data_IF_472440614052
#
_entry.id   IF_472440614052
#
_cell.length_a   1.000
_cell.length_b   1.000
_cell.length_c   1.000
_cell.angle_alpha   90.00
_cell.angle_beta   90.00
_cell.angle_gamma   90.00
#
_symmetry.space_group_name_H-M   'P 1'
#
loop_
_entity.id
_entity.type
_entity.pdbx_description
1 polymer ?
#
# COMPACT_ATOMS: atom_id res chain seq x y z
N UNK A 1 17.54 4.46 1.20
CA UNK A 1 15.95 4.54 1.39
C UNK A 1 15.32 3.95 2.36
N UNK A 2 15.22 2.54 2.66
CA UNK A 2 14.90 1.91 3.72
C UNK A 2 14.54 2.36 4.84
N UNK A 3 16.10 2.67 5.22
CA UNK A 3 16.18 3.43 6.61
C UNK A 3 15.20 4.96 6.73
N UNK A 4 15.21 5.58 6.02
CA UNK A 4 14.72 6.42 5.79
C UNK A 4 13.13 6.39 5.49
N UNK A 5 12.33 5.60 5.21
CA UNK A 5 11.05 5.27 5.12
C UNK A 5 10.44 4.76 6.40
N UNK A 6 11.74 3.83 7.33
CA UNK A 6 11.51 3.43 8.35
C UNK A 6 11.37 4.45 9.31
N UNK A 7 11.86 5.37 9.31
CA UNK A 7 12.00 6.46 10.11
C UNK A 7 11.11 7.31 10.27
N UNK A 8 10.82 7.52 8.82
CA UNK A 8 9.27 8.26 8.38
C UNK A 8 7.74 7.62 9.32
N UNK A 9 7.95 6.24 8.73
CA UNK A 9 6.95 5.38 9.53
C UNK A 9 6.96 5.58 11.00
N UNK A 10 8.31 5.58 12.17
CA UNK A 10 8.08 5.29 13.15
C UNK A 10 7.44 6.85 13.83
N UNK A 11 8.03 7.93 12.99
CA UNK A 11 7.36 9.28 13.20
C UNK A 11 6.17 9.68 13.09
N UNK A 12 5.85 9.22 12.33
CA UNK A 12 3.89 8.52 11.82
C UNK A 12 3.66 8.03 13.23
N UNK A 13 3.81 7.00 13.33
CA UNK A 13 2.85 6.24 13.99
C UNK A 13 3.25 7.01 15.56
N UNK A 14 4.44 7.62 16.02
CA UNK A 14 4.38 8.33 17.40
C UNK A 14 3.89 9.50 17.51
N UNK A 15 3.36 10.44 16.09
CA UNK A 15 2.58 11.45 15.89
C UNK A 15 1.05 11.47 17.06
N UNK A 16 0.62 11.55 17.48
CA UNK A 16 -0.55 11.68 18.58
C UNK A 16 -0.98 12.75 18.15
N UNK A 17 -0.67 13.92 17.57
CA UNK A 17 -1.12 15.21 17.34
C UNK A 17 -2.87 15.63 16.74
N UNK A 18 -3.99 15.81 17.05
CA UNK A 18 -5.02 15.77 16.44
C UNK A 18 -4.74 16.78 15.00
N UNK A 19 -3.69 17.60 15.44
CA UNK A 19 -3.04 18.73 14.27
C UNK A 19 -2.15 18.36 13.08
N UNK A 20 -2.17 17.02 12.94
CA UNK A 20 -1.34 16.51 12.14
C UNK A 20 0.28 16.58 12.47
N UNK A 21 1.20 16.41 11.64
CA UNK A 21 2.71 16.25 11.84
C UNK A 21 3.42 17.49 11.20
N UNK A 22 4.72 18.14 12.33
CA UNK A 22 5.22 18.93 12.10
C UNK A 22 5.44 19.32 10.58
N UNK A 23 5.25 20.40 9.88
CA UNK A 23 5.51 20.65 8.41
C UNK A 23 7.24 20.68 8.10
N UNK A 24 7.48 21.64 9.12
CA UNK A 24 8.56 21.61 9.06
C UNK A 24 9.81 20.01 9.04
N UNK A 25 9.46 19.20 9.92
CA UNK A 25 9.82 18.02 10.01
C UNK A 25 9.32 16.89 8.73
N UNK A 26 8.01 17.39 8.13
CA UNK A 26 7.82 16.68 6.67
C UNK A 26 8.84 17.49 5.39
N UNK A 27 8.75 18.20 5.55
CA UNK A 27 9.83 19.17 4.23
C UNK A 27 11.22 18.65 4.48
N UNK A 28 11.69 18.70 5.98
CA UNK A 28 13.16 17.54 6.06
C UNK A 28 13.26 16.23 5.75
N UNK A 29 12.18 15.57 6.13
CA UNK A 29 11.90 14.38 5.24
C UNK A 29 11.81 14.35 3.61
N UNK A 30 10.96 15.08 3.03
CA UNK A 30 11.35 15.01 1.42
C UNK A 30 12.99 15.79 0.83
N UNK A 31 13.10 16.08 1.74
CA UNK A 31 14.50 16.66 1.28
C UNK A 31 15.54 15.38 1.10
N UNK A 32 15.70 14.59 2.37
CA UNK A 32 16.54 13.97 1.97
C UNK A 32 15.93 12.56 1.44
N UNK A 33 14.89 12.56 0.84
CA UNK A 33 14.38 11.28 -0.18
C UNK A 33 14.57 11.85 -1.53
N UNK A 34 14.76 13.81 -1.64
CA UNK A 34 14.82 13.99 -2.81
C UNK A 34 17.10 13.79 -2.98
N UNK A 35 17.21 14.02 -1.89
CA UNK A 35 18.80 13.59 -2.08
C UNK A 35 19.16 12.17 -2.68
N UNK A 36 18.60 11.11 -2.02
CA UNK A 36 18.79 9.85 -2.17
C UNK A 36 18.01 9.83 -3.56
N UNK A 37 17.20 10.40 -4.19
CA UNK A 37 16.69 10.26 -5.68
C UNK A 37 17.83 10.93 -6.13
N UNK A 38 18.16 11.97 -5.86
CA UNK A 38 19.50 12.57 -6.88
C UNK A 38 20.33 12.17 -7.22
N UNK A 39 21.03 11.61 -6.13
CA UNK A 39 22.67 10.60 -5.87
C UNK A 39 22.27 9.00 -6.92
N UNK A 40 20.86 8.39 -6.36
CA UNK A 40 20.42 7.42 -7.81
C UNK A 40 20.54 8.14 -9.06
N UNK A 41 19.79 9.11 -9.51
CA UNK A 41 20.05 9.72 -10.85
C UNK A 41 21.31 10.20 -11.21
N UNK A 42 22.07 10.63 -10.45
CA UNK A 42 24.09 10.72 -10.90
C UNK A 42 24.47 9.56 -10.84
N UNK A 43 24.13 8.07 -10.66
CA UNK A 43 24.54 7.27 -10.62
C UNK A 43 24.15 6.51 -12.10
N UNK A 44 22.97 6.30 -12.33
CA UNK A 44 22.39 6.03 -13.50
C UNK A 44 22.74 6.98 -14.60
N UNK A 45 22.71 8.11 -14.83
CA UNK A 45 23.50 9.26 -15.69
C UNK A 45 24.88 8.48 -16.06
N UNK A 46 25.86 7.99 -14.88
CA UNK A 46 27.08 7.56 -15.16
C UNK A 46 27.14 6.03 -15.72
N UNK A 47 26.21 5.59 -14.99
CA UNK A 47 26.15 3.97 -15.41
C UNK A 47 24.88 3.51 -16.08
N UNK A 48 24.76 3.76 -16.96
CA UNK A 48 23.61 3.46 -17.41
C UNK A 48 22.65 2.03 -17.51
N UNK A 49 21.12 1.92 -16.82
CA UNK A 49 20.77 0.35 -16.26
C UNK A 49 20.96 -0.45 -17.76
N UNK A 50 21.62 -2.06 -17.61
CA UNK A 50 21.50 -2.57 -18.63
C UNK A 50 20.33 -3.66 -18.80
N UNK A 51 19.67 -4.33 -19.82
CA UNK A 51 19.10 -4.83 -19.43
C UNK A 51 18.34 -5.85 -18.50
N UNK A 52 19.76 -6.60 -18.74
CA UNK A 52 19.96 -7.49 -17.37
C UNK A 52 19.43 -6.87 -15.85
N UNK A 53 20.13 -5.58 -15.74
CA UNK A 53 19.59 -5.48 -14.33
C UNK A 53 18.98 -3.56 -14.14
N UNK A 54 17.64 -4.22 -14.40
CA UNK A 54 16.68 -2.73 -15.27
C UNK A 54 16.11 -2.43 -13.55
N UNK A 55 15.97 -3.57 -12.97
CA UNK A 55 14.92 -3.35 -11.39
C UNK A 55 15.05 -2.38 -10.63
N UNK A 56 16.66 -1.99 -10.57
CA UNK A 56 16.77 -0.48 -9.55
C UNK A 56 16.35 0.42 -10.32
N UNK A 57 16.37 0.65 -11.67
CA UNK A 57 16.38 1.86 -12.47
C UNK A 57 15.16 1.96 -12.50
N UNK A 58 14.09 1.07 -12.84
CA UNK A 58 12.77 1.22 -12.79
C UNK A 58 11.87 1.58 -11.44
N UNK A 59 12.76 1.19 -10.13
CA UNK A 59 12.53 1.27 -8.88
C UNK A 59 12.71 3.11 -8.80
N UNK A 60 13.94 3.15 -8.92
CA UNK A 60 14.00 4.38 -8.87
C UNK A 60 13.08 5.41 -9.41
N UNK A 61 12.73 5.39 -11.37
CA UNK A 61 11.90 5.82 -11.98
C UNK A 61 10.38 6.14 -10.84
N UNK A 62 10.29 5.17 -10.73
CA UNK A 62 8.75 4.97 -10.08
C UNK A 62 8.37 5.95 -8.92
N UNK A 63 9.55 5.36 -7.92
CA UNK A 63 10.09 6.46 -6.83
C UNK A 63 9.83 7.91 -6.69
N UNK A 64 10.44 8.08 -7.87
CA UNK A 64 10.56 10.07 -8.50
C UNK A 64 8.91 10.00 -8.87
N UNK A 65 8.86 9.86 -9.79
CA UNK A 65 7.52 9.74 -10.46
C UNK A 65 6.06 9.99 -9.54
N UNK A 66 5.95 8.90 -8.35
CA UNK A 66 4.99 8.68 -7.71
C UNK A 66 5.91 9.21 -6.35
N UNK A 67 6.53 10.50 -5.94
CA UNK A 67 6.98 10.68 -4.80
C UNK A 67 5.91 11.03 -3.70
N UNK A 68 4.76 12.08 -4.51
CA UNK A 68 4.09 12.66 -3.69
C UNK A 68 2.92 11.71 -2.93
N UNK A 69 2.64 10.53 -4.06
CA UNK A 69 1.87 9.09 -3.26
C UNK A 69 2.53 8.69 -1.89
N UNK A 70 3.96 8.29 -2.62
CA UNK A 70 4.80 7.38 -1.50
C UNK A 70 4.68 8.03 0.06
N UNK A 71 4.89 9.79 -0.13
CA UNK A 71 4.99 10.45 1.11
C UNK A 71 3.58 11.23 1.19
N UNK A 72 2.13 10.18 0.85
CA UNK A 72 1.08 11.06 1.37
C UNK A 72 0.50 10.30 2.79
N UNK A 73 1.22 9.57 3.54
CA UNK A 73 0.86 9.28 4.22
C UNK A 73 1.56 9.94 5.53
N UNK A 74 2.77 10.94 5.04
CA UNK A 74 3.02 12.31 5.99
C UNK A 74 1.93 13.41 6.08
N UNK A 75 1.30 13.57 4.90
CA UNK A 75 0.54 15.08 4.90
C UNK A 75 -1.01 14.43 5.56
N UNK A 76 -1.45 13.46 4.94
CA UNK A 76 -2.96 13.40 5.61
C UNK A 76 -3.01 12.07 6.21
N UNK A 77 -3.77 12.49 7.36
CA UNK A 77 -4.07 11.43 8.31
C UNK A 77 -4.85 9.85 8.43
N UNK A 78 -5.69 10.54 7.20
CA UNK A 78 -6.57 8.96 6.75
C UNK A 78 -5.39 7.81 6.39
N UNK A 79 -4.74 8.65 5.69
CA UNK A 79 -3.82 7.91 4.86
C UNK A 79 -3.04 6.71 5.93
N UNK A 80 -3.22 5.28 5.93
CA UNK A 80 -2.29 4.75 6.84
C UNK A 80 -0.47 4.58 6.40
N UNK A 81 0.48 4.49 7.49
CA UNK A 81 1.80 4.39 7.18
C UNK A 81 2.09 3.12 6.19
N UNK A 82 1.39 2.21 6.53
CA UNK A 82 1.65 0.87 6.05
C UNK A 82 0.45 0.46 4.90
N UNK A 83 0.75 -0.99 4.05
CA UNK A 83 -0.47 -1.08 3.32
C UNK A 83 -0.66 -2.42 3.55
N UNK A 84 -0.70 -2.89 4.89
CA UNK A 84 -0.90 -4.14 5.08
C UNK A 84 -1.69 -4.68 5.25
N UNK A 85 -2.61 -4.18 5.50
CA UNK A 85 -4.25 -4.35 5.54
C UNK A 85 -5.02 -4.47 4.01
N UNK A 86 -4.31 -4.02 2.82
CA UNK A 86 -4.37 -3.68 2.02
C UNK A 86 -4.01 -5.15 1.01
N UNK A 87 -3.09 -5.53 1.54
CA UNK A 87 -2.37 -6.96 1.31
C UNK A 87 -2.84 -7.95 2.13
N UNK A 88 -3.43 -7.93 3.24
CA UNK A 88 -3.94 -8.81 4.25
C UNK A 88 -5.03 -9.04 3.38
N UNK A 89 -5.97 -8.25 2.61
CA UNK A 89 -7.33 -8.62 1.88
C UNK A 89 -6.80 -9.00 0.54
N UNK A 90 -5.80 -8.61 0.15
CA UNK A 90 -5.93 -9.24 -1.16
C UNK A 90 -4.93 -10.46 -1.05
N UNK A 91 -4.35 -11.24 -0.79
CA UNK A 91 -4.01 -12.43 -0.33
C UNK A 91 -5.07 -13.18 0.32
N UNK A 92 -6.03 -13.26 0.47
CA UNK A 92 -7.24 -13.98 0.63
C UNK A 92 -7.64 -14.07 -0.85
N UNK A 93 -8.11 -13.53 -1.51
CA UNK A 93 -8.76 -13.57 -2.82
C UNK A 93 -7.31 -14.03 -3.61
N UNK A 94 -5.82 -13.64 -3.83
CA UNK A 94 -5.05 -14.66 -4.59
C UNK A 94 -5.17 -15.81 -4.42
N UNK A 95 -5.01 -16.33 -3.06
CA UNK A 95 -5.08 -17.68 -2.63
C UNK A 95 -6.40 -18.95 -2.71
N UNK A 96 -7.49 -17.75 -3.32
CA UNK A 96 -8.80 -18.29 -3.97
C UNK A 96 -8.55 -18.45 -5.17
N UNK A 97 -8.05 -17.15 -5.58
CA UNK A 97 -7.93 -17.08 -7.30
C UNK A 97 -6.75 -18.99 -7.75
N UNK A 98 -5.58 -18.52 -6.87
CA UNK A 98 -4.76 -20.35 -7.29
C UNK A 98 -5.75 -21.13 -6.62
N UNK A 99 -6.56 -21.80 -5.82
CA UNK A 99 -7.59 -22.87 -5.81
C UNK A 99 -8.36 -22.66 -6.82
N UNK A 100 -9.38 -21.82 -7.13
CA UNK A 100 -10.03 -21.77 -8.75
C UNK A 100 -9.23 -22.33 -9.95
N UNK A 101 -7.86 -22.00 -10.13
CA UNK A 101 -6.73 -22.41 -10.83
C UNK A 101 -6.84 -20.97 -12.24
N UNK A 102 -8.19 -21.38 -12.61
CA UNK A 102 -8.55 -19.83 -13.52
C UNK A 102 -10.01 -19.59 -13.21
N UNK A 103 -10.49 -18.77 -13.29
CA UNK A 103 -11.72 -17.86 -13.52
C UNK A 103 -12.45 -17.79 -15.21
N UNK A 104 -13.44 -18.63 -15.48
CA UNK A 104 -14.00 -18.84 -16.95
C UNK A 104 -14.55 -17.69 -17.70
N UNK A 105 -14.14 -16.34 -16.97
CA UNK A 105 -14.65 -15.08 -17.19
C UNK A 105 -14.28 -14.49 -16.30
N UNK A 106 -13.91 -12.71 -16.60
CA UNK A 106 -13.96 -11.55 -15.64
C UNK A 106 -15.55 -10.92 -14.67
N UNK A 107 -16.46 -11.61 -16.01
CA UNK A 107 -17.73 -11.55 -14.25
C UNK A 107 -17.60 -12.42 -13.02
N UNK A 108 -16.91 -13.48 -13.82
CA UNK A 108 -16.86 -14.58 -12.22
C UNK A 108 -15.78 -14.28 -10.84
N UNK A 109 -14.84 -13.42 -11.84
CA UNK A 109 -14.12 -12.45 -10.63
C UNK A 109 -14.54 -11.13 -10.08
N UNK A 110 -15.41 -10.52 -10.80
CA UNK A 110 -16.03 -9.74 -10.18
C UNK A 110 -16.93 -9.90 -9.04
N UNK A 111 -17.69 -11.39 -9.38
CA UNK A 111 -18.98 -12.16 -8.23
C UNK A 111 -17.73 -12.41 -7.13
N UNK A 112 -16.72 -13.06 -7.32
CA UNK A 112 -15.77 -13.33 -5.82
C UNK A 112 -15.14 -12.28 -5.39
N UNK A 113 -15.27 -11.02 -5.75
CA UNK A 113 -14.58 -9.83 -5.53
C UNK A 113 -15.65 -9.22 -4.56
N UNK A 114 -17.03 -9.39 -5.22
CA UNK A 114 -17.97 -8.69 -4.28
C UNK A 114 -18.64 -9.90 -3.33
N UNK A 115 -18.38 -11.00 -3.46
CA UNK A 115 -19.14 -11.89 -2.26
C UNK A 115 -17.67 -11.70 -1.28
N UNK A 116 -17.01 -11.62 -1.16
CA UNK A 116 -15.56 -11.73 0.00
C UNK A 116 -15.74 -9.93 0.26
N UNK A 117 -16.04 -9.03 -0.31
CA UNK A 117 -16.37 -7.40 0.28
C UNK A 117 -17.55 -7.52 0.95
N UNK A 118 -18.49 -8.70 0.86
CA UNK A 118 -19.70 -8.63 1.42
C UNK A 118 -19.13 -8.92 2.66
N UNK A 119 -18.65 -10.21 2.63
CA UNK A 119 -18.35 -10.94 3.69
C UNK A 119 -17.45 -10.29 4.66
N UNK A 120 -16.58 -9.12 4.34
CA UNK A 120 -15.81 -8.29 5.02
C UNK A 120 -16.34 -7.29 5.75
N UNK A 121 -17.57 -6.68 4.91
CA UNK A 121 -18.30 -5.72 5.69
C UNK A 121 -18.90 -6.43 6.64
N UNK A 122 -20.27 -7.34 6.53
CA UNK A 122 -20.59 -8.35 7.66
C UNK A 122 -19.79 -8.39 8.87
N UNK A 123 -18.62 -8.62 8.91
CA UNK A 123 -17.66 -8.68 10.19
C UNK A 123 -17.29 -7.24 10.89
N UNK A 124 -17.55 -5.97 9.60
CA UNK A 124 -17.28 -5.09 10.38
C UNK A 124 -17.82 -4.01 10.99
N UNK A 125 -19.47 -4.34 10.20
CA UNK A 125 -20.59 -3.69 10.81
C UNK A 125 -21.08 -4.84 12.24
N UNK A 126 -21.03 -5.58 12.22
CA UNK A 126 -21.66 -6.52 13.40
C UNK A 126 -20.63 -6.98 14.31
N UNK A 127 -20.70 -7.25 15.72
CA UNK A 127 -19.87 -8.30 16.71
C UNK A 127 -20.57 -9.60 16.52
N UNK A 128 -21.91 -9.65 16.08
CA UNK A 128 -22.55 -10.99 15.77
C UNK A 128 -21.74 -12.13 14.58
N UNK A 129 -21.83 -13.30 15.49
CA UNK A 129 -21.65 -13.95 14.36
C UNK A 129 -21.80 -13.99 12.84
N UNK A 130 -20.40 -14.84 12.19
CA UNK A 130 -20.82 -14.34 10.91
C UNK A 130 -21.79 -15.24 10.48
N UNK A 131 -21.65 -16.31 10.32
CA UNK A 131 -22.74 -17.43 10.13
C UNK A 131 -24.16 -17.29 10.56
N UNK A 132 -24.44 -16.60 12.07
CA UNK A 132 -25.72 -16.70 11.99
C UNK A 132 -26.47 -15.21 11.27
N UNK A 133 -25.41 -14.42 10.63
CA UNK A 133 -25.97 -13.16 9.70
C UNK A 133 -25.83 -13.59 8.23
N UNK A 134 -25.22 -14.90 8.12
CA UNK A 134 -25.35 -15.54 6.52
C UNK A 134 -26.69 -16.41 6.41
N UNK A 135 -26.49 -17.04 7.60
CA UNK A 135 -28.13 -17.85 7.69
C UNK A 135 -29.19 -16.87 7.69
N UNK A 136 -29.30 -15.94 8.26
CA UNK A 136 -30.81 -15.00 8.00
C UNK A 136 -30.97 -14.25 6.33
N UNK A 137 -29.72 -14.77 5.96
CA UNK A 137 -29.96 -13.44 4.95
C UNK A 137 -30.18 -14.63 3.93
N UNK A 138 -29.36 -15.62 3.53
CA UNK A 138 -29.15 -16.94 2.51
C UNK A 138 -30.53 -18.13 2.77
N UNK A 139 -30.55 -18.53 4.41
CA UNK A 139 -31.05 -19.94 4.85
C UNK A 139 -32.67 -19.46 4.82
#
# INVERSE_FOLDING_TARGET
MHALVQEMVHFRNGCRQPHGPDPEIVSGFEKRYREILETARKEYENIPANDYYKDGYNLFLRMEKYMHNHLLFLHDIRVPATNNEAERLLRNYNRKQAQAVTFRSFENIDYLCQCMSMLVLMRLEDPANIYDRVSRIFG
#
